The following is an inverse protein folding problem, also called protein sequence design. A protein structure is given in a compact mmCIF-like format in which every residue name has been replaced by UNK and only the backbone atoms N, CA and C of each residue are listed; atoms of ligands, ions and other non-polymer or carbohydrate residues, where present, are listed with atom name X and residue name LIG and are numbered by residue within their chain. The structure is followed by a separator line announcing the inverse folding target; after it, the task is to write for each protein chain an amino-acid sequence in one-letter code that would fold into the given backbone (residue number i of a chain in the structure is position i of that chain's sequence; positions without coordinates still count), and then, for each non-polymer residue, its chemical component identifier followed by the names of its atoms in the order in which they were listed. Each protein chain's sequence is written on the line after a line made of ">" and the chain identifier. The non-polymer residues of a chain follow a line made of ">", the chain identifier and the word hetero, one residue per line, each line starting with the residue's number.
data_IF_785478111180
#
_entry.id   IF_785478111180
#
_cell.length_a   1.000
_cell.length_b   1.000
_cell.length_c   1.000
_cell.angle_alpha   90.00
_cell.angle_beta   90.00
_cell.angle_gamma   90.00
#
_symmetry.space_group_name_H-M   'P 1'
#
loop_
_entity.id
_entity.type
_entity.pdbx_description
1 polymer ?
#
# COMPACT_ATOMS: atom_id res chain seq x y z
N UNK A 1 14.38 -49.65 9.60
CA UNK A 1 13.42 -48.56 8.46
C UNK A 1 14.08 -47.12 7.94
N UNK A 2 14.79 -47.56 6.92
CA UNK A 2 15.69 -46.32 6.66
C UNK A 2 14.93 -45.13 6.21
N UNK A 3 14.43 -44.53 6.93
CA UNK A 3 13.42 -43.11 6.33
C UNK A 3 14.72 -42.78 5.10
N UNK A 4 14.28 -42.75 3.70
CA UNK A 4 14.76 -41.55 2.93
C UNK A 4 14.87 -40.38 3.16
N UNK A 5 16.14 -40.29 2.99
CA UNK A 5 16.87 -38.63 3.99
C UNK A 5 16.14 -37.59 2.17
N UNK A 6 15.71 -37.90 1.26
CA UNK A 6 15.00 -37.49 -0.36
C UNK A 6 13.54 -37.04 0.36
N UNK A 7 13.38 -37.97 1.12
CA UNK A 7 11.78 -37.43 1.71
C UNK A 7 11.26 -36.46 2.72
N UNK A 8 12.39 -36.41 3.28
CA UNK A 8 12.56 -35.15 4.32
C UNK A 8 12.94 -33.45 3.83
N UNK A 9 14.24 -33.75 2.87
CA UNK A 9 14.17 -32.73 2.07
C UNK A 9 13.41 -32.11 1.26
N UNK A 10 12.40 -32.60 0.53
CA UNK A 10 11.23 -32.61 -0.11
C UNK A 10 10.21 -32.10 0.79
N UNK A 11 9.98 -32.31 1.78
CA UNK A 11 8.96 -31.69 2.76
C UNK A 11 9.67 -30.25 3.42
N UNK A 12 10.73 -29.85 3.91
CA UNK A 12 11.51 -29.69 4.02
C UNK A 12 11.18 -28.04 3.39
N UNK A 13 11.40 -28.01 2.01
CA UNK A 13 11.34 -27.52 0.91
C UNK A 13 9.96 -27.19 1.14
N UNK A 14 9.19 -27.97 0.56
CA UNK A 14 7.76 -27.34 0.52
C UNK A 14 7.23 -26.70 1.84
N UNK A 15 7.15 -27.33 2.80
CA UNK A 15 6.76 -26.25 4.16
C UNK A 15 7.74 -24.39 4.03
N UNK A 16 8.81 -24.78 3.71
CA UNK A 16 9.27 -23.53 3.82
C UNK A 16 8.90 -22.21 2.69
N UNK A 17 8.70 -23.20 1.43
CA UNK A 17 8.32 -22.38 0.30
C UNK A 17 6.56 -21.89 0.73
N UNK A 18 6.14 -22.93 1.41
CA UNK A 18 4.96 -22.21 1.87
C UNK A 18 4.55 -21.15 3.06
N UNK A 19 5.81 -21.22 3.58
CA UNK A 19 6.31 -19.78 4.77
C UNK A 19 6.35 -18.72 3.28
N UNK A 20 7.37 -18.67 2.53
CA UNK A 20 7.73 -17.68 1.78
C UNK A 20 6.54 -17.46 0.97
N UNK A 21 5.31 -17.92 0.79
CA UNK A 21 4.43 -17.53 0.03
C UNK A 21 3.47 -16.70 0.75
N UNK A 22 3.24 -17.53 2.15
CA UNK A 22 2.55 -16.61 2.83
C UNK A 22 3.27 -15.22 3.55
N UNK A 23 4.22 -15.32 3.52
CA UNK A 23 5.07 -13.99 3.94
C UNK A 23 5.05 -12.86 2.79
N UNK A 24 5.22 -13.41 1.74
CA UNK A 24 5.04 -12.81 0.26
C UNK A 24 4.07 -11.68 -0.07
N UNK A 25 2.64 -12.41 0.71
CA UNK A 25 1.06 -11.69 -0.20
C UNK A 25 1.27 -10.55 0.60
N UNK A 26 1.32 -10.11 1.62
CA UNK A 26 1.25 -9.12 2.20
C UNK A 26 2.22 -7.85 0.99
N UNK A 27 3.51 -7.64 1.02
CA UNK A 27 3.91 -6.44 0.57
C UNK A 27 3.88 -7.15 -1.56
N UNK A 28 3.53 -7.89 -1.69
CA UNK A 28 2.50 -8.34 -3.46
C UNK A 28 1.44 -7.62 -3.63
N UNK A 29 0.75 -7.44 -2.16
CA UNK A 29 -0.44 -6.88 -2.16
C UNK A 29 -0.53 -4.98 -2.26
N UNK A 30 0.24 -4.70 -1.17
CA UNK A 30 0.71 -3.55 -1.24
C UNK A 30 1.45 -2.98 -2.76
N UNK A 31 2.33 -3.88 -3.59
CA UNK A 31 2.92 -3.17 -4.36
C UNK A 31 1.76 -3.16 -5.53
N UNK A 32 0.92 -4.05 -5.51
CA UNK A 32 0.05 -4.12 -6.74
C UNK A 32 -1.05 -2.77 -6.15
N UNK A 33 -1.33 -2.54 -5.24
CA UNK A 33 -1.97 -1.50 -4.43
C UNK A 33 -1.72 -0.02 -5.65
N UNK A 34 0.04 0.23 -4.88
CA UNK A 34 0.69 1.40 -5.28
C UNK A 34 0.21 1.50 -6.81
N UNK A 35 0.49 0.98 -7.60
CA UNK A 35 0.27 0.62 -9.23
C UNK A 35 -1.02 0.61 -9.33
N UNK A 36 -1.89 0.57 -8.37
CA UNK A 36 -3.42 0.55 -9.09
C UNK A 36 -3.47 2.00 -9.21
N UNK A 37 -2.93 2.78 -8.03
CA UNK A 37 -3.60 4.30 -7.46
C UNK A 37 -3.04 4.55 -8.32
N UNK A 38 -0.98 4.43 -8.70
CA UNK A 38 -0.33 5.47 -9.81
C UNK A 38 -1.15 5.09 -11.07
N UNK A 39 -1.78 4.28 -11.50
CA UNK A 39 -2.45 4.38 -12.53
C UNK A 39 -4.13 5.06 -12.70
N UNK A 40 -4.99 4.75 -11.10
CA UNK A 40 -5.93 5.85 -11.10
C UNK A 40 -5.39 7.16 -11.29
N UNK A 41 -4.46 7.88 -11.07
CA UNK A 41 -4.48 9.12 -10.80
C UNK A 41 -4.10 9.51 -12.49
N UNK A 42 -3.16 8.59 -13.27
CA UNK A 42 -2.92 8.85 -14.66
C UNK A 42 -4.59 9.21 -15.32
N UNK A 43 -5.58 8.74 -14.90
CA UNK A 43 -6.75 8.93 -15.41
C UNK A 43 -7.18 10.87 -15.45
N UNK A 44 -6.61 11.28 -15.00
CA UNK A 44 -6.72 12.96 -14.48
C UNK A 44 -8.16 13.77 -13.79
N UNK A 45 -8.99 12.22 -13.36
CA UNK A 45 -10.01 12.48 -12.63
C UNK A 45 -9.81 11.45 -10.99
N UNK A 46 -10.41 11.73 -10.15
CA UNK A 46 -10.29 11.25 -8.84
C UNK A 46 -11.59 9.84 -9.04
N UNK A 47 -10.43 9.07 -9.82
CA UNK A 47 -10.99 7.13 -9.62
C UNK A 47 -10.58 6.28 -8.78
N UNK A 48 -11.49 5.70 -8.93
CA UNK A 48 -11.20 4.17 -7.61
C UNK A 48 -10.36 3.36 -8.23
N UNK A 49 -9.16 3.05 -7.51
CA UNK A 49 -8.20 2.36 -8.40
C UNK A 49 -8.19 0.91 -8.62
N UNK A 50 -9.24 0.51 -7.85
CA UNK A 50 -10.03 -1.16 -7.66
C UNK A 50 -11.54 -1.28 -7.63
N UNK A 51 -12.53 -1.57 -8.16
CA UNK A 51 -13.89 -1.85 -7.83
C UNK A 51 -14.34 -1.38 -6.53
N UNK A 52 -13.81 -1.72 -5.67
CA UNK A 52 -14.55 -1.74 -4.48
C UNK A 52 -13.29 -1.09 -3.46
N UNK A 53 -12.68 -0.07 -3.63
CA UNK A 53 -11.79 0.98 -2.91
C UNK A 53 -12.48 1.66 -2.59
N UNK A 54 -12.68 1.82 -1.54
CA UNK A 54 -13.13 3.25 -0.59
C UNK A 54 -12.39 4.87 -0.71
N UNK A 55 -11.23 4.52 -1.68
CA UNK A 55 -10.04 5.51 -1.74
C UNK A 55 -10.12 5.82 -2.95
N UNK A 56 -9.64 7.09 -3.09
CA UNK A 56 -9.34 7.62 -4.66
C UNK A 56 -8.04 8.56 -4.26
N UNK A 57 -7.19 8.67 -5.25
CA UNK A 57 -6.23 9.62 -5.44
C UNK A 57 -6.71 10.80 -5.58
N UNK A 58 -6.33 11.72 -4.93
CA UNK A 58 -6.92 13.27 -4.78
C UNK A 58 -5.80 14.51 -5.32
N UNK A 59 -4.38 13.75 -4.81
CA UNK A 59 -3.38 15.17 -4.82
C UNK A 59 -2.19 14.26 -5.08
N UNK A 60 -1.02 14.52 -5.67
CA UNK A 60 0.36 14.40 -5.74
C UNK A 60 0.97 15.08 -4.66
N UNK A 61 1.31 14.69 -3.49
CA UNK A 61 2.40 15.74 -2.88
C UNK A 61 3.71 15.19 -3.06
N UNK A 62 4.71 16.10 -3.44
CA UNK A 62 6.25 16.09 -3.50
C UNK A 62 6.83 17.30 -2.77
N UNK A 63 8.05 16.43 -2.21
CA UNK A 63 8.54 17.39 -1.09
C UNK A 63 9.99 16.98 -1.69
N UNK A 64 10.50 17.84 -2.66
CA UNK A 64 11.40 17.98 -3.39
C UNK A 64 13.44 17.75 -2.80
N UNK A 65 12.90 18.76 -1.30
CA UNK A 65 14.30 18.39 -0.51
C UNK A 65 14.27 17.15 -0.06
N UNK A 66 13.60 16.23 0.30
CA UNK A 66 13.53 14.94 1.27
C UNK A 66 13.65 13.91 0.06
N UNK A 67 13.64 14.24 -1.61
CA UNK A 67 13.28 13.10 -2.49
C UNK A 67 12.23 12.46 -2.22
N UNK A 68 11.05 12.79 -1.87
CA UNK A 68 10.18 11.99 -1.72
C UNK A 68 8.23 12.61 -2.34
N UNK A 69 7.58 11.50 -2.25
CA UNK A 69 6.42 12.04 -3.15
C UNK A 69 5.46 10.47 -2.66
N UNK A 70 4.39 11.53 -2.78
CA UNK A 70 3.06 10.51 -2.54
C UNK A 70 1.83 10.97 -3.13
N UNK A 71 0.97 10.06 -3.14
CA UNK A 71 -0.36 9.99 -3.62
C UNK A 71 -1.20 10.12 -2.56
N UNK A 72 -1.89 11.38 -2.14
CA UNK A 72 -2.77 11.76 -1.28
C UNK A 72 -4.32 11.20 -1.57
N UNK A 73 -4.71 10.28 -0.57
CA UNK A 73 -6.12 9.53 -0.64
C UNK A 73 -6.89 10.96 -0.29
N UNK A 74 -8.39 10.49 -0.51
CA UNK A 74 -9.27 10.98 -0.52
C UNK A 74 -9.96 11.31 1.03
N UNK A 75 -9.31 10.31 2.13
CA UNK A 75 -9.41 10.52 3.15
C UNK A 75 -8.60 10.22 4.15
N UNK A 76 -8.50 9.84 5.61
CA UNK A 76 -7.81 9.45 6.32
C UNK A 76 -8.01 8.55 6.91
N UNK A 77 -9.12 7.82 7.13
CA UNK A 77 -9.28 5.92 7.43
C UNK A 77 -7.89 5.55 7.77
N UNK A 78 -8.39 4.54 8.73
CA UNK A 78 -7.21 3.89 8.86
C UNK A 78 -6.71 2.59 7.57
N UNK A 79 -8.22 2.33 6.95
CA UNK A 79 -7.59 1.83 5.69
C UNK A 79 -7.04 2.67 4.83
N UNK A 80 -7.37 4.04 4.75
CA UNK A 80 -6.41 5.03 3.65
C UNK A 80 -5.52 5.16 4.04
N UNK A 81 -5.01 5.17 5.12
CA UNK A 81 -3.76 5.07 5.86
C UNK A 81 -2.75 4.16 5.55
N UNK A 82 -2.93 3.01 5.17
CA UNK A 82 -2.62 1.82 4.37
C UNK A 82 -1.58 1.36 3.41
N UNK A 83 -2.41 2.74 2.67
CA UNK A 83 -2.08 2.80 1.34
C UNK A 83 -1.19 4.34 1.01
N UNK A 84 -1.25 4.86 1.98
CA UNK A 84 -0.79 6.49 1.67
C UNK A 84 -1.12 7.69 2.89
N UNK A 85 -0.74 8.62 2.67
CA UNK A 85 -1.31 10.01 3.41
C UNK A 85 -2.32 10.19 2.88
N UNK A 86 -3.44 10.89 3.62
CA UNK A 86 -4.56 11.05 3.45
C UNK A 86 -5.37 12.22 3.77
N UNK A 87 -5.93 13.15 3.12
CA UNK A 87 -6.82 14.17 3.25
C UNK A 87 -7.23 14.17 4.82
N UNK A 88 -7.33 14.89 5.98
CA UNK A 88 -7.85 15.07 7.17
C UNK A 88 -9.31 15.66 6.96
N UNK A 89 -10.69 15.05 7.36
CA UNK A 89 -11.91 15.84 7.49
C UNK A 89 -12.00 17.41 7.57
N UNK A 90 -11.23 17.70 8.76
CA UNK A 90 -11.06 19.27 9.09
C UNK A 90 -10.46 20.00 8.17
N UNK A 91 -9.78 19.78 7.77
CA UNK A 91 -8.96 19.99 5.95
C UNK A 91 -9.66 20.15 4.97
N UNK A 92 -10.47 19.50 4.70
CA UNK A 92 -10.81 19.01 3.49
C UNK A 92 -11.76 20.15 2.98
N UNK A 93 -12.87 21.41 3.53
CA UNK A 93 -13.17 22.21 2.90
C UNK A 93 -12.79 23.69 3.45
N UNK A 94 -11.71 23.41 4.40
CA UNK A 94 -10.87 24.57 4.95
C UNK A 94 -9.78 24.52 4.00
N UNK A 95 -9.51 26.46 3.78
CA UNK A 95 -8.31 27.02 2.72
C UNK A 95 -7.22 26.18 3.36
N UNK A 96 -7.33 25.75 4.67
CA UNK A 96 -5.37 25.10 5.19
C UNK A 96 -6.14 23.50 5.08
N UNK A 97 -5.25 22.83 4.31
CA UNK A 97 -4.96 21.76 3.81
C UNK A 97 -4.77 20.95 5.17
N UNK A 98 -5.04 19.91 5.42
CA UNK A 98 -4.65 18.94 6.70
C UNK A 98 -4.42 17.17 5.90
N UNK A 99 -3.32 17.29 6.11
CA UNK A 99 -2.67 15.72 5.43
C UNK A 99 -1.74 14.77 6.39
N UNK A 100 -2.77 13.53 6.97
CA UNK A 100 -2.23 12.69 7.89
C UNK A 100 -1.54 11.44 7.05
N UNK A 101 -1.02 11.01 7.91
CA UNK A 101 0.19 9.78 7.10
C UNK A 101 0.57 8.72 8.29
N UNK A 102 0.51 7.56 7.81
CA UNK A 102 1.76 6.77 9.09
C UNK A 102 3.05 7.30 9.40
N UNK A 103 3.45 7.46 10.50
CA UNK A 103 4.82 7.80 10.78
C UNK A 103 6.14 7.18 10.75
N UNK A 104 5.40 6.19 10.41
CA UNK A 104 6.77 4.62 10.30
C UNK A 104 6.94 4.13 8.89
N UNK A 105 6.00 4.18 7.94
CA UNK A 105 5.83 3.98 6.68
C UNK A 105 5.86 4.73 5.99
N UNK A 106 5.34 6.41 6.30
CA UNK A 106 5.06 7.18 4.78
C UNK A 106 5.58 8.00 5.26
N UNK A 107 5.54 9.00 5.99
CA UNK A 107 6.43 10.31 6.40
C UNK A 107 7.22 9.91 7.78
N UNK A 108 8.00 8.91 7.46
CA UNK A 108 9.78 8.77 8.04
C UNK A 108 10.65 9.34 7.65
#
# INVERSE_FOLDING_TARGET
>A
MFVNKRYWSLLLISVGLGFLLAGSWIPLKAELAQWLIHRAWEQGEPSKPWPWADIKPIAHLQIPRLNKQWYVMSDSSGEALAFGPGLHASGANSETKIIAAHRDTHFA
#
